data_IF_665893942831
#
_entry.id   IF_665893942831
#
_cell.length_a   1.000
_cell.length_b   1.000
_cell.length_c   1.000
_cell.angle_alpha   90.00
_cell.angle_beta   90.00
_cell.angle_gamma   90.00
#
_symmetry.space_group_name_H-M   'P 1'
#
loop_
_entity.id
_entity.type
_entity.pdbx_description
1 polymer ?
#
# COMPACT_ATOMS: atom_id res chain seq x y z
N UNK A 1 -56.61 -43.39 -67.14
CA UNK A 1 -55.16 -43.76 -67.89
C UNK A 1 -54.49 -42.78 -66.23
N UNK A 2 -54.15 -43.24 -65.12
CA UNK A 2 -53.12 -44.36 -65.35
C UNK A 2 -51.78 -44.28 -65.54
N UNK A 3 -50.60 -44.02 -64.87
CA UNK A 3 -50.64 -44.89 -63.74
C UNK A 3 -49.10 -44.28 -63.10
N UNK A 4 -49.18 -44.67 -61.87
CA UNK A 4 -48.05 -45.04 -60.72
C UNK A 4 -46.70 -45.21 -61.01
N UNK A 5 -46.10 -44.43 -59.83
CA UNK A 5 -44.85 -45.38 -59.18
C UNK A 5 -43.92 -44.59 -57.70
N UNK A 6 -43.87 -45.29 -56.88
CA UNK A 6 -43.02 -45.44 -55.82
C UNK A 6 -41.73 -45.11 -55.83
N UNK A 7 -40.72 -44.94 -54.30
CA UNK A 7 -41.34 -44.10 -53.72
C UNK A 7 -39.84 -43.23 -53.22
N UNK A 8 -39.20 -43.71 -52.08
CA UNK A 8 -39.71 -42.58 -50.76
C UNK A 8 -37.95 -42.33 -49.88
N UNK A 9 -38.22 -41.53 -49.06
CA UNK A 9 -37.54 -40.85 -48.09
C UNK A 9 -35.56 -41.10 -48.19
N UNK A 10 -35.14 -39.82 -48.13
CA UNK A 10 -33.45 -39.91 -47.31
C UNK A 10 -33.55 -38.61 -47.18
N UNK A 11 -32.77 -38.41 -45.73
CA UNK A 11 -32.72 -37.18 -45.28
C UNK A 11 -30.70 -37.01 -45.74
N UNK A 12 -30.50 -36.59 -45.74
CA UNK A 12 -28.89 -35.85 -46.09
C UNK A 12 -28.23 -35.18 -44.87
N UNK A 13 -27.17 -36.11 -44.46
CA UNK A 13 -26.35 -35.43 -43.15
C UNK A 13 -25.33 -35.23 -44.04
N UNK A 14 -24.25 -34.16 -43.83
CA UNK A 14 -23.15 -33.93 -44.03
C UNK A 14 -22.05 -33.56 -42.88
N UNK A 15 -21.06 -34.86 -42.50
CA UNK A 15 -19.65 -34.67 -42.61
C UNK A 15 -19.45 -34.63 -40.70
N UNK A 16 -17.95 -35.27 -40.56
CA UNK A 16 -17.59 -35.18 -39.14
C UNK A 16 -16.47 -33.83 -39.14
N UNK A 17 -16.47 -33.77 -37.64
CA UNK A 17 -16.23 -32.97 -36.96
C UNK A 17 -14.39 -32.17 -37.38
N UNK A 18 -13.86 -31.12 -37.72
CA UNK A 18 -12.60 -30.38 -37.46
C UNK A 18 -12.43 -30.14 -36.12
N UNK A 19 -11.42 -30.47 -35.82
CA UNK A 19 -10.61 -30.55 -34.30
C UNK A 19 -10.78 -29.15 -33.78
N UNK A 20 -11.38 -28.74 -32.82
CA UNK A 20 -11.59 -27.95 -32.08
C UNK A 20 -9.95 -27.08 -31.45
N UNK A 21 -9.45 -26.23 -31.76
CA UNK A 21 -8.43 -25.23 -31.17
C UNK A 21 -8.93 -24.42 -30.01
N UNK A 22 -8.15 -24.85 -29.09
CA UNK A 22 -8.87 -23.83 -27.65
C UNK A 22 -8.78 -22.18 -28.68
N UNK A 23 -9.25 -21.52 -28.28
CA UNK A 23 -9.31 -19.99 -28.42
C UNK A 23 -8.36 -19.81 -26.99
N UNK A 24 -6.57 -19.81 -26.95
CA UNK A 24 -6.92 -18.90 -25.71
C UNK A 24 -7.40 -18.00 -25.64
N UNK A 25 -7.30 -17.33 -24.18
CA UNK A 25 -8.46 -15.90 -24.81
C UNK A 25 -7.64 -14.82 -24.21
N UNK A 26 -7.28 -14.48 -25.50
CA UNK A 26 -6.19 -12.70 -25.41
C UNK A 26 -7.15 -11.61 -25.22
N UNK A 27 -7.74 -11.31 -24.30
CA UNK A 27 -8.88 -10.35 -24.01
C UNK A 27 -8.26 -9.61 -23.83
N UNK A 28 -8.06 -8.36 -24.33
CA UNK A 28 -7.58 -6.54 -24.23
C UNK A 28 -6.82 -6.04 -25.18
N UNK A 29 -8.06 -5.06 -25.28
CA UNK A 29 -7.88 -3.86 -26.66
C UNK A 29 -6.59 -3.05 -26.13
N UNK A 30 -5.72 -3.00 -26.56
CA UNK A 30 -4.78 -2.21 -26.60
C UNK A 30 -4.91 -0.83 -25.71
N UNK A 31 -4.25 -0.48 -24.53
CA UNK A 31 -4.90 0.40 -23.69
C UNK A 31 -4.24 1.48 -24.13
N UNK A 32 -4.39 2.31 -24.58
CA UNK A 32 -3.33 4.06 -24.77
C UNK A 32 -3.38 4.72 -24.19
N UNK A 33 -2.29 5.06 -23.11
CA UNK A 33 -2.29 5.93 -21.99
C UNK A 33 -1.80 7.15 -22.71
N UNK A 34 -2.10 8.43 -22.91
CA UNK A 34 -2.45 9.62 -23.36
C UNK A 34 -1.16 10.41 -22.51
N UNK A 35 -0.79 11.37 -23.22
CA UNK A 35 0.54 12.19 -22.12
C UNK A 35 0.15 12.64 -21.16
N UNK A 36 1.26 12.62 -20.12
CA UNK A 36 0.77 13.42 -18.75
C UNK A 36 0.25 14.85 -18.66
N UNK A 37 0.42 15.70 -19.15
CA UNK A 37 -0.38 17.04 -19.45
C UNK A 37 -1.42 17.05 -19.33
N UNK A 38 -1.88 16.14 -19.62
CA UNK A 38 -3.81 15.53 -19.66
C UNK A 38 -4.64 15.32 -19.00
N UNK A 39 -3.72 14.29 -17.69
CA UNK A 39 -3.49 13.94 -16.67
C UNK A 39 -3.81 14.84 -14.99
N UNK A 40 -4.28 14.86 -14.17
CA UNK A 40 -4.22 15.48 -12.80
C UNK A 40 -3.03 14.54 -12.06
N UNK A 41 -1.98 15.53 -11.85
CA UNK A 41 -0.98 14.73 -10.62
C UNK A 41 -0.86 14.59 -9.58
N UNK A 42 -0.89 13.06 -8.56
CA UNK A 42 -1.27 12.42 -7.53
C UNK A 42 -0.17 12.42 -6.53
N UNK A 43 0.70 12.92 -7.00
CA UNK A 43 2.06 12.26 -6.11
C UNK A 43 3.28 12.04 -6.95
N UNK A 44 4.43 12.49 -6.64
CA UNK A 44 5.35 12.17 -6.97
C UNK A 44 6.21 11.27 -5.82
N UNK A 45 7.13 10.25 -6.66
CA UNK A 45 8.47 9.69 -5.65
C UNK A 45 9.87 9.80 -6.60
N UNK A 46 10.85 8.85 -6.04
CA UNK A 46 12.06 9.22 -6.35
C UNK A 46 12.16 8.69 -7.60
N UNK A 47 12.28 9.18 -8.58
CA UNK A 47 12.14 9.81 -10.17
C UNK A 47 11.24 9.02 -10.86
N UNK A 48 9.92 9.22 -9.82
CA UNK A 48 8.79 9.01 -10.26
C UNK A 48 7.65 9.57 -10.43
N UNK A 49 6.48 9.70 -11.02
CA UNK A 49 5.20 10.40 -10.67
C UNK A 49 3.71 9.76 -11.04
N UNK A 50 2.94 9.90 -10.20
CA UNK A 50 1.88 8.93 -10.07
C UNK A 50 1.04 10.19 -10.92
N UNK A 51 0.16 9.76 -11.41
CA UNK A 51 -1.13 10.69 -12.18
C UNK A 51 -2.57 9.95 -12.38
N UNK A 52 -3.69 10.74 -12.33
CA UNK A 52 -5.33 10.14 -12.27
C UNK A 52 -5.28 10.09 -13.94
N UNK A 53 -5.77 9.03 -14.17
CA UNK A 53 -6.10 9.00 -15.43
C UNK A 53 -8.02 8.22 -15.80
N UNK A 54 -8.59 9.70 -15.53
CA UNK A 54 -9.66 9.59 -15.66
C UNK A 54 -9.67 8.52 -17.17
N UNK A 55 -11.31 7.63 -17.68
CA UNK A 55 -11.52 6.70 -18.34
C UNK A 55 -12.58 6.92 -19.07
N UNK A 56 -12.26 7.89 -20.40
CA UNK A 56 -13.19 7.96 -21.34
C UNK A 56 -14.18 6.56 -22.29
N UNK A 57 -15.22 6.85 -21.99
CA UNK A 57 -15.82 5.50 -22.81
C UNK A 57 -17.13 5.66 -23.01
N UNK A 58 -17.92 4.70 -23.72
CA UNK A 58 -19.42 4.76 -23.70
C UNK A 58 -20.18 4.33 -22.42
N UNK A 59 -19.44 3.40 -21.23
CA UNK A 59 -19.58 3.19 -19.69
C UNK A 59 -18.30 4.21 -18.63
N UNK A 60 -18.67 4.68 -17.47
CA UNK A 60 -18.15 5.02 -16.74
C UNK A 60 -17.37 3.47 -16.34
N UNK A 61 -15.86 4.00 -16.47
CA UNK A 61 -15.05 2.83 -16.15
C UNK A 61 -14.44 3.84 -14.65
N UNK A 62 -13.99 2.43 -14.08
CA UNK A 62 -13.42 3.04 -12.74
C UNK A 62 -12.10 4.07 -12.90
N UNK A 63 -11.61 4.96 -12.60
CA UNK A 63 -10.24 5.74 -12.73
C UNK A 63 -8.99 5.00 -12.54
N UNK A 64 -8.00 5.35 -13.32
CA UNK A 64 -6.46 4.50 -12.96
C UNK A 64 -5.37 5.16 -12.70
N UNK A 65 -4.49 4.63 -11.54
CA UNK A 65 -3.71 5.54 -11.13
C UNK A 65 -2.46 5.05 -11.88
N UNK A 66 -1.57 6.23 -12.93
CA UNK A 66 -0.32 5.64 -13.66
C UNK A 66 0.53 6.30 -13.31
N UNK A 67 1.72 5.29 -12.88
CA UNK A 67 2.78 5.55 -12.49
C UNK A 67 4.07 5.85 -13.51
N UNK A 68 4.65 7.02 -13.99
CA UNK A 68 5.79 6.85 -15.12
C UNK A 68 6.72 7.77 -14.30
N UNK A 69 8.26 7.08 -15.40
CA UNK A 69 9.26 8.20 -14.98
C UNK A 69 9.11 9.50 -15.23
N UNK A 70 9.96 9.82 -14.21
CA UNK A 70 9.68 11.59 -14.64
C UNK A 70 10.56 11.70 -15.20
N UNK A 71 10.26 12.68 -16.49
CA UNK A 71 10.88 13.27 -18.00
C UNK A 71 12.15 13.88 -17.68
N UNK A 72 12.51 14.31 -16.31
CA UNK A 72 13.62 15.66 -16.56
C UNK A 72 14.73 13.98 -15.69
N UNK A 73 14.55 12.62 -15.00
CA UNK A 73 15.76 12.19 -14.93
C UNK A 73 16.55 11.79 -15.60
N UNK A 74 17.93 11.61 -15.02
CA UNK A 74 19.49 11.54 -15.72
C UNK A 74 19.15 10.28 -16.58
N UNK A 75 19.63 10.41 -17.85
CA UNK A 75 19.52 9.11 -18.23
C UNK A 75 20.34 7.84 -18.04
N UNK A 76 21.31 8.31 -17.14
CA UNK A 76 21.89 6.44 -16.11
C UNK A 76 20.76 5.65 -15.17
N UNK A 77 19.86 6.74 -14.16
CA UNK A 77 19.01 6.80 -13.30
C UNK A 77 17.82 6.43 -13.75
N UNK A 78 17.32 6.71 -15.38
CA UNK A 78 16.46 6.45 -15.86
C UNK A 78 16.63 4.58 -16.55
N UNK A 79 17.25 3.68 -16.73
CA UNK A 79 17.01 2.71 -16.71
C UNK A 79 17.22 1.70 -15.25
N UNK A 80 17.43 2.73 -14.27
CA UNK A 80 16.98 2.40 -12.94
C UNK A 80 15.92 1.96 -12.45
N UNK A 81 15.01 3.32 -12.60
CA UNK A 81 13.81 3.74 -12.69
C UNK A 81 12.97 2.51 -13.20
N UNK A 82 13.18 2.64 -14.49
CA UNK A 82 12.72 1.34 -15.61
C UNK A 82 12.81 -0.32 -15.12
N UNK A 83 13.41 -0.62 -14.52
CA UNK A 83 13.75 -1.71 -13.67
C UNK A 83 13.19 -2.06 -12.93
N UNK A 84 13.12 -1.08 -11.76
CA UNK A 84 12.25 -0.77 -10.69
C UNK A 84 10.83 -0.62 -10.90
N UNK A 85 10.05 0.16 -11.94
CA UNK A 85 8.64 -0.16 -12.16
C UNK A 85 8.88 -1.25 -13.12
N UNK A 86 9.56 -2.00 -13.82
CA UNK A 86 8.99 -3.62 -14.51
C UNK A 86 9.04 -4.81 -13.34
N UNK A 87 9.73 -4.61 -12.42
CA UNK A 87 9.81 -5.09 -11.05
C UNK A 87 8.18 -5.27 -10.04
N UNK A 88 7.98 -4.02 -9.86
CA UNK A 88 7.06 -3.52 -9.23
C UNK A 88 5.61 -4.06 -9.81
N UNK A 89 5.73 -4.10 -11.26
CA UNK A 89 4.64 -4.35 -11.97
C UNK A 89 4.63 -5.91 -12.51
N UNK A 90 5.60 -6.50 -11.76
CA UNK A 90 5.65 -8.18 -12.11
C UNK A 90 4.57 -8.20 -10.66
N UNK A 91 5.37 -8.04 -9.37
CA UNK A 91 5.31 -8.22 -7.98
C UNK A 91 3.65 -7.98 -8.35
N UNK A 92 3.33 -6.70 -8.45
CA UNK A 92 1.48 -6.27 -8.70
C UNK A 92 0.70 -7.02 -9.18
N UNK A 93 1.17 -7.43 -9.98
CA UNK A 93 0.26 -8.29 -10.90
C UNK A 93 -0.41 -9.65 -10.54
N UNK A 94 0.58 -10.19 -9.85
CA UNK A 94 0.17 -11.62 -8.91
C UNK A 94 -0.45 -11.08 -7.33
N UNK A 95 -0.80 -9.91 -7.33
CA UNK A 95 -1.34 -9.36 -6.12
C UNK A 95 -2.83 -8.80 -6.10
N UNK A 96 -3.96 -9.45 -5.20
CA UNK A 96 -5.25 -9.34 -5.08
C UNK A 96 -5.58 -9.65 -3.83
N UNK A 97 -6.11 -8.39 -3.16
CA UNK A 97 -6.42 -8.33 -2.25
C UNK A 97 -7.41 -7.00 -1.78
N UNK A 98 -8.75 -6.65 -1.04
CA UNK A 98 -9.05 -5.91 -1.19
C UNK A 98 -8.20 -4.39 -0.15
N UNK A 99 -7.46 -4.85 0.49
CA UNK A 99 -6.54 -3.77 1.36
C UNK A 99 -5.08 -3.58 0.59
N UNK A 100 -4.77 -3.96 -0.64
CA UNK A 100 -4.03 -4.00 -1.57
C UNK A 100 -4.24 -2.95 -2.92
N UNK A 101 -3.30 -1.98 -3.29
CA UNK A 101 -3.88 -1.91 -4.45
C UNK A 101 -3.96 -2.50 -5.64
N UNK A 102 -4.12 -2.51 -6.64
CA UNK A 102 -4.58 -3.81 -7.51
C UNK A 102 -3.64 -3.34 -9.18
N UNK A 103 -2.97 -4.18 -9.49
CA UNK A 103 -2.85 -4.11 -10.81
C UNK A 103 -3.68 -3.73 -12.15
N UNK A 104 -3.35 -3.32 -13.12
CA UNK A 104 -4.25 -3.33 -14.29
C UNK A 104 -3.56 -3.13 -16.01
N UNK A 105 -2.20 -2.75 -15.80
CA UNK A 105 -1.86 -2.83 -16.71
C UNK A 105 -0.36 -2.34 -16.57
N UNK A 106 0.66 -2.92 -17.72
CA UNK A 106 1.95 -2.52 -17.61
C UNK A 106 2.07 -2.13 -19.26
N UNK A 107 2.79 -1.02 -20.09
CA UNK A 107 2.61 -0.77 -21.28
C UNK A 107 3.73 0.68 -21.39
N UNK A 108 3.84 0.61 -23.04
CA UNK A 108 4.79 1.22 -23.58
C UNK A 108 4.32 2.74 -23.73
N UNK A 109 4.51 4.09 -23.41
CA UNK A 109 3.84 5.10 -24.09
C UNK A 109 4.46 5.41 -25.19
N UNK A 110 3.83 6.38 -26.05
CA UNK A 110 4.51 7.05 -27.78
C UNK A 110 5.88 7.75 -27.56
N UNK A 111 6.26 8.06 -26.00
CA UNK A 111 7.18 8.88 -25.98
C UNK A 111 8.62 7.68 -25.92
N UNK A 112 8.33 6.48 -25.78
CA UNK A 112 9.37 5.08 -24.93
C UNK A 112 9.37 4.83 -23.82
N UNK A 113 8.49 5.72 -23.16
CA UNK A 113 9.09 5.63 -21.40
C UNK A 113 7.63 4.23 -21.01
N UNK A 114 8.15 3.56 -20.04
CA UNK A 114 7.56 2.45 -19.21
C UNK A 114 6.55 3.17 -18.28
N UNK A 115 5.35 2.62 -18.25
CA UNK A 115 4.30 3.34 -17.53
C UNK A 115 3.32 2.13 -16.74
N UNK A 116 3.19 1.86 -15.45
CA UNK A 116 2.59 1.14 -15.05
C UNK A 116 1.29 1.69 -14.44
N UNK A 117 0.37 1.08 -14.72
CA UNK A 117 -1.21 1.22 -14.53
C UNK A 117 -2.17 0.96 -13.48
N UNK A 118 -2.54 1.44 -12.41
CA UNK A 118 -2.81 0.54 -11.31
C UNK A 118 -4.37 0.97 -11.18
N UNK A 119 -5.04 -0.17 -9.97
CA UNK A 119 -6.23 0.52 -9.31
C UNK A 119 -5.93 2.18 -8.78
N UNK A 120 -7.10 3.22 -9.41
CA UNK A 120 -6.99 4.23 -8.46
C UNK A 120 -7.69 3.96 -6.87
N UNK A 121 -6.79 4.00 -5.72
CA UNK A 121 -7.06 3.37 -4.42
C UNK A 121 -7.98 4.45 -3.25
N UNK A 122 -7.89 5.90 -3.85
CA UNK A 122 -8.28 6.90 -3.21
C UNK A 122 -8.04 8.21 -3.74
N UNK A 123 -8.77 9.11 -3.02
CA UNK A 123 -8.34 10.53 -3.39
C UNK A 123 -7.22 11.14 -2.95
N UNK A 124 -6.47 10.44 -1.75
CA UNK A 124 -5.23 11.16 -0.80
C UNK A 124 -4.67 9.60 0.03
N UNK A 125 -3.45 10.19 0.36
CA UNK A 125 -2.91 9.02 1.20
C UNK A 125 -3.02 9.59 2.31
N UNK A 126 -2.98 8.85 3.47
CA UNK A 126 -2.85 8.78 4.94
C UNK A 126 -2.04 9.88 5.68
N UNK A 127 -0.58 10.53 4.72
CA UNK A 127 -0.17 11.04 5.01
C UNK A 127 -0.56 12.82 4.47
N UNK A 128 -1.65 12.70 3.45
CA UNK A 128 -2.31 14.16 3.10
C UNK A 128 -2.99 14.27 4.19
N UNK A 129 -3.79 13.31 5.20
CA UNK A 129 -4.94 13.40 5.84
C UNK A 129 -4.42 13.96 7.18
N UNK A 130 -3.40 13.16 7.19
CA UNK A 130 -2.38 13.89 8.64
C UNK A 130 -1.74 15.55 8.33
N UNK A 131 -1.08 15.52 7.24
CA UNK A 131 -0.68 17.00 6.87
C UNK A 131 -2.15 17.63 6.75
N UNK A 132 -3.14 17.96 6.35
CA UNK A 132 -4.12 18.67 6.15
C UNK A 132 -4.96 18.78 7.85
N UNK A 133 -4.75 17.31 8.65
CA UNK A 133 -5.20 17.47 10.00
C UNK A 133 -4.08 18.61 11.17
N UNK A 134 -2.86 18.09 10.80
CA UNK A 134 -1.60 19.13 11.56
C UNK A 134 -2.29 20.38 10.61
N UNK A 135 -2.67 20.83 9.85
CA UNK A 135 -2.14 22.15 9.20
C UNK A 135 -3.72 23.14 9.50
N UNK A 136 -5.15 22.31 9.97
CA UNK A 136 -6.16 22.75 10.61
C UNK A 136 -5.98 22.81 11.94
N UNK A 137 -5.02 22.84 12.56
CA UNK A 137 -4.63 22.44 14.34
C UNK A 137 -5.55 21.49 15.15
N UNK A 138 -5.82 20.39 14.41
CA UNK A 138 -6.54 19.24 15.24
C UNK A 138 -5.42 18.71 15.95
N UNK A 139 -6.39 17.67 17.09
CA UNK A 139 -5.92 16.98 17.53
C UNK A 139 -5.90 15.25 16.64
N UNK A 140 -5.08 14.45 17.52
CA UNK A 140 -4.94 13.06 17.14
C UNK A 140 -6.50 12.65 16.09
N UNK A 141 -5.95 11.31 15.09
CA UNK A 141 -7.16 10.94 14.57
C UNK A 141 -8.47 10.11 15.64
N UNK A 142 -9.39 10.19 15.59
CA UNK A 142 -10.29 9.69 16.09
C UNK A 142 -10.43 7.66 16.24
N UNK A 143 -10.24 7.49 17.92
CA UNK A 143 -9.57 6.26 17.79
C UNK A 143 -10.25 5.02 17.02
N UNK A 144 -11.71 5.06 16.79
CA UNK A 144 -12.25 4.19 16.02
C UNK A 144 -11.74 4.27 14.44
N UNK A 145 -11.08 5.27 13.73
CA UNK A 145 -10.82 5.44 12.17
C UNK A 145 -8.67 4.82 12.68
N UNK A 146 -8.24 4.91 13.52
CA UNK A 146 -7.19 4.19 13.83
C UNK A 146 -6.91 3.17 13.87
N UNK A 147 -8.34 2.36 14.62
CA UNK A 147 -8.66 1.04 14.53
C UNK A 147 -8.66 0.54 13.54
N UNK A 148 -9.66 1.23 12.45
CA UNK A 148 -10.14 1.00 11.55
C UNK A 148 -8.86 0.73 10.12
N UNK A 149 -8.14 1.66 10.31
CA UNK A 149 -7.20 1.87 9.54
C UNK A 149 -5.61 0.68 9.95
N UNK A 150 -5.59 0.67 11.37
CA UNK A 150 -4.35 -0.35 11.82
C UNK A 150 -5.51 -1.98 11.39
N UNK A 151 -6.57 -2.34 11.88
CA UNK A 151 -7.13 -3.75 10.83
C UNK A 151 -7.15 -3.53 9.44
N UNK A 152 -7.88 -2.95 8.84
CA UNK A 152 -7.33 -2.60 7.61
C UNK A 152 -5.56 -3.15 6.32
N UNK A 153 -4.80 -1.75 6.97
CA UNK A 153 -3.12 -2.51 6.76
C UNK A 153 -2.74 -3.21 7.34
N UNK A 154 -3.27 -4.08 8.70
CA UNK A 154 -2.71 -5.23 9.03
C UNK A 154 -3.21 -6.51 8.07
N UNK A 155 -4.48 -6.66 7.30
CA UNK A 155 -4.76 -7.32 6.70
C UNK A 155 -3.98 -7.30 5.62
N UNK A 156 -3.85 -6.26 5.17
CA UNK A 156 -3.00 -6.28 3.73
C UNK A 156 -1.10 -6.62 3.82
N UNK A 157 -0.95 -6.80 4.93
CA UNK A 157 0.35 -6.65 5.39
C UNK A 157 0.37 -8.67 5.82
N UNK A 158 -0.63 -9.22 6.34
CA UNK A 158 -1.00 -10.78 6.43
C UNK A 158 -1.23 -11.33 4.80
N UNK A 159 -1.62 -10.54 4.19
CA UNK A 159 -2.05 -10.91 2.68
C UNK A 159 -0.38 -11.21 2.39
N UNK A 160 0.52 -9.98 2.14
CA UNK A 160 1.78 -9.67 1.45
C UNK A 160 2.69 -10.81 2.10
N UNK A 161 2.93 -10.99 3.60
CA UNK A 161 3.48 -11.89 4.48
C UNK A 161 3.02 -13.63 4.52
N UNK A 162 1.83 -13.84 4.76
CA UNK A 162 1.76 -15.17 4.79
C UNK A 162 1.03 -15.97 3.41
N UNK A 163 0.74 -15.19 2.93
CA UNK A 163 -0.23 -15.53 1.63
C UNK A 163 0.87 -15.85 0.06
N UNK A 164 1.75 -14.60 0.19
CA UNK A 164 2.78 -14.25 -0.82
C UNK A 164 4.05 -14.03 -0.75
N UNK A 165 4.47 -14.26 0.71
CA UNK A 165 6.03 -14.46 1.01
C UNK A 165 6.63 -13.67 0.20
N UNK A 166 6.11 -12.13 0.93
CA UNK A 166 6.44 -10.85 0.39
C UNK A 166 6.22 -9.73 1.36
N UNK A 167 7.95 -9.80 1.83
CA UNK A 167 7.99 -8.06 2.78
C UNK A 167 7.45 -6.86 1.80
N UNK A 168 7.00 -5.87 2.46
CA UNK A 168 6.31 -4.57 1.96
C UNK A 168 7.46 -4.00 1.53
N UNK A 169 8.54 -3.43 2.40
CA UNK A 169 10.00 -2.78 2.70
C UNK A 169 9.91 -1.39 2.61
N UNK A 170 8.77 -0.87 2.65
CA UNK A 170 8.41 0.77 2.84
C UNK A 170 6.95 1.52 3.21
N UNK A 171 6.97 0.05 4.45
CA UNK A 171 5.44 0.79 5.21
C UNK A 171 5.71 2.35 5.69
N UNK A 172 4.63 3.16 5.54
CA UNK A 172 4.47 4.68 6.29
C UNK A 172 3.27 4.91 5.77
N UNK A 173 2.77 6.28 6.59
CA UNK A 173 1.53 7.14 5.87
C UNK A 173 1.62 7.44 4.64
N UNK A 174 2.64 7.29 3.96
CA UNK A 174 2.76 8.37 2.90
C UNK A 174 2.38 7.14 1.36
N UNK A 175 2.13 5.74 2.15
CA UNK A 175 1.84 4.31 0.98
C UNK A 175 0.56 3.79 1.50
N UNK A 176 -0.14 3.90 2.27
CA UNK A 176 -1.70 3.97 2.12
C UNK A 176 -2.43 4.92 1.90
N UNK A 177 -3.12 4.61 0.99
CA UNK A 177 -4.24 5.03 0.20
C UNK A 177 -5.40 5.09 0.47
N UNK A 178 -6.15 6.43 0.64
CA UNK A 178 -8.06 6.56 1.66
C UNK A 178 -8.80 6.87 0.56
N UNK A 179 -9.68 5.79 0.61
CA UNK A 179 -10.77 6.49 -0.55
C UNK A 179 -11.90 6.55 0.20
N UNK A 180 -12.82 7.89 0.25
CA UNK A 180 -14.03 8.73 0.93
C UNK A 180 -13.68 8.67 2.21
N UNK A 181 -14.76 8.56 2.99
CA UNK A 181 -14.74 8.70 4.89
C UNK A 181 -13.87 7.46 4.84
N UNK A 182 -12.56 7.00 4.60
CA UNK A 182 -12.61 5.84 5.16
C UNK A 182 -12.73 4.75 4.81
N UNK A 183 -13.72 4.60 3.54
CA UNK A 183 -14.46 3.53 2.58
C UNK A 183 -13.34 2.83 2.45
N UNK A 184 -12.35 2.70 1.86
CA UNK A 184 -10.87 2.03 1.61
C UNK A 184 -10.16 1.90 2.13
N UNK A 185 -9.15 1.47 2.56
CA UNK A 185 -7.86 1.88 2.98
C UNK A 185 -7.31 0.66 2.97
N UNK A 186 -6.29 1.07 1.42
CA UNK A 186 -5.40 0.10 0.90
C UNK A 186 -3.85 0.57 0.67
N UNK A 187 -3.26 -0.56 1.17
CA UNK A 187 -1.53 -0.73 1.01
C UNK A 187 -0.82 0.29 -0.39
N UNK A 188 -0.55 0.39 -0.92
CA UNK A 188 0.42 0.48 -2.56
C UNK A 188 2.25 1.16 -2.25
N UNK A 189 2.40 0.69 -3.81
CA UNK A 189 4.27 1.02 -3.85
C UNK A 189 4.99 -0.07 -2.69
N UNK A 190 4.76 -1.21 -3.92
CA UNK A 190 5.77 -2.25 -4.00
C UNK A 190 6.87 -2.66 -4.48
N UNK A 191 6.87 -1.66 -4.97
CA UNK A 191 8.36 -0.99 -5.84
C UNK A 191 9.93 -1.28 -5.28
N UNK A 192 9.81 -1.42 -4.23
CA UNK A 192 11.05 -1.94 -3.00
C UNK A 192 10.58 -3.30 -2.16
N UNK A 193 9.73 -3.84 -2.61
CA UNK A 193 9.36 -5.02 -1.79
C UNK A 193 10.28 -6.21 -1.86
N UNK A 194 10.45 -7.59 -1.09
CA UNK A 194 11.85 -8.24 -1.03
C UNK A 194 10.68 -9.60 -0.88
N UNK A 195 11.20 -11.01 -1.24
CA UNK A 195 10.49 -12.40 -1.11
C UNK A 195 11.27 -12.70 0.19
N UNK A 196 10.31 -13.40 0.91
CA UNK A 196 10.17 -13.90 1.91
C UNK A 196 10.57 -15.57 2.16
N UNK A 197 11.11 -15.98 2.96
CA UNK A 197 11.72 -17.51 3.21
C UNK A 197 10.54 -18.10 3.49
N UNK A 198 10.87 -19.24 4.27
CA UNK A 198 9.59 -20.25 5.39
C UNK A 198 9.66 -19.72 6.74
N UNK A 199 11.05 -18.78 6.89
CA UNK A 199 11.28 -19.03 8.27
C UNK A 199 10.57 -16.91 8.27
N UNK A 200 10.29 -16.80 7.15
CA UNK A 200 9.23 -15.08 7.02
C UNK A 200 11.16 -14.07 7.22
N UNK A 201 12.25 -14.56 6.71
CA UNK A 201 13.26 -13.65 6.64
C UNK A 201 13.80 -13.65 5.13
N UNK A 202 14.37 -12.47 4.88
CA UNK A 202 14.71 -11.72 3.67
C UNK A 202 15.50 -12.99 2.96
N UNK A 203 14.87 -13.49 1.56
CA UNK A 203 15.26 -15.01 1.04
C UNK A 203 16.62 -14.59 0.31
N UNK A 204 16.87 -13.52 -0.13
CA UNK A 204 18.25 -12.66 -0.80
C UNK A 204 19.44 -12.48 0.08
N UNK A 205 20.34 -13.08 0.31
CA UNK A 205 21.53 -12.08 1.04
C UNK A 205 22.16 -10.82 0.88
N UNK A 206 21.79 -10.62 -0.83
CA UNK A 206 21.97 -9.51 -1.59
C UNK A 206 21.07 -8.46 -1.34
N UNK A 207 19.62 -9.22 -1.17
CA UNK A 207 18.70 -7.86 -0.63
C UNK A 207 18.85 -7.40 0.60
N UNK A 208 18.95 -5.77 -0.04
CA UNK A 208 18.92 -4.48 1.08
C UNK A 208 17.55 -3.97 1.22
N UNK A 209 17.75 -4.07 2.60
CA UNK A 209 16.15 -3.07 3.00
C UNK A 209 16.31 -2.10 2.40
N UNK A 210 15.27 -1.20 1.82
CA UNK A 210 15.44 0.10 0.97
C UNK A 210 14.86 1.13 2.17
N UNK A 211 13.38 0.87 2.49
CA UNK A 211 12.78 1.59 3.66
C UNK A 211 12.22 3.37 3.20
N UNK A 212 12.12 4.10 4.11
CA UNK A 212 12.46 5.59 4.37
C UNK A 212 12.82 6.00 5.84
N UNK A 213 13.74 6.23 5.74
CA UNK A 213 14.84 6.47 7.31
C UNK A 213 13.96 6.99 8.59
N UNK A 214 13.36 7.57 8.64
CA UNK A 214 12.08 7.61 9.83
C UNK A 214 11.61 6.48 10.14
N UNK A 215 10.94 5.33 9.44
CA UNK A 215 10.02 4.12 9.61
C UNK A 215 11.28 3.50 9.63
N UNK A 216 12.53 3.17 9.53
CA UNK A 216 13.51 2.23 9.11
C UNK A 216 13.64 1.18 10.90
N UNK A 217 13.23 -0.22 10.94
CA UNK A 217 14.08 -0.77 11.74
C UNK A 217 15.49 -0.66 12.21
N UNK A 218 15.65 -1.17 13.90
CA UNK A 218 16.78 -1.44 14.07
C UNK A 218 17.54 -2.02 13.29
N UNK A 219 17.17 -3.41 13.00
CA UNK A 219 18.16 -4.02 11.97
C UNK A 219 17.78 -3.99 10.14
N UNK A 220 17.70 -2.70 10.05
CA UNK A 220 17.82 -2.49 8.75
C UNK A 220 18.82 -1.40 8.42
N UNK A 221 19.07 -1.00 9.53
CA UNK A 221 20.13 -0.16 9.75
C UNK A 221 21.61 -0.60 10.43
N UNK A 222 21.70 -1.61 10.90
CA UNK A 222 22.41 -1.96 11.72
C UNK A 222 23.38 -3.77 10.88
N UNK A 223 22.79 -3.57 9.31
CA UNK A 223 22.75 -4.80 8.38
C UNK A 223 22.25 -6.52 9.37
N UNK A 224 21.32 -5.79 9.88
CA UNK A 224 20.57 -7.37 10.71
C UNK A 224 19.64 -8.29 9.85
N UNK A 225 19.11 -9.06 10.53
CA UNK A 225 18.09 -10.33 9.76
C UNK A 225 17.29 -9.70 9.62
N UNK A 226 16.70 -9.19 8.13
CA UNK A 226 15.75 -8.43 7.83
C UNK A 226 14.35 -9.35 7.79
N UNK A 227 13.33 -9.17 8.49
CA UNK A 227 12.43 -10.39 7.99
C UNK A 227 10.73 -9.71 8.29
N UNK A 228 9.55 -10.34 8.38
CA UNK A 228 8.22 -9.75 8.10
C UNK A 228 8.01 -8.59 9.11
N UNK A 229 8.61 -9.03 10.29
CA UNK A 229 8.97 -8.06 11.42
C UNK A 229 9.38 -6.65 10.95
N UNK A 230 9.74 -6.67 10.00
CA UNK A 230 10.51 -4.96 9.38
C UNK A 230 9.33 -4.19 9.64
N UNK A 231 8.56 -4.80 8.51
CA UNK A 231 7.42 -3.51 7.98
C UNK A 231 6.52 -3.65 8.96
N UNK A 232 6.23 -4.74 10.81
CA UNK A 232 5.60 -4.67 11.40
C UNK A 232 5.97 -3.58 12.49
N UNK A 233 7.46 -3.27 12.84
CA UNK A 233 7.64 -1.72 13.17
C UNK A 233 7.74 -0.40 12.43
N UNK A 234 7.73 -0.13 10.98
CA UNK A 234 6.79 0.50 10.27
C UNK A 234 5.47 0.84 10.28
N UNK A 235 4.89 -0.66 10.60
CA UNK A 235 3.23 -0.12 10.44
C UNK A 235 3.25 0.62 11.92
N UNK A 236 3.53 0.09 13.62
CA UNK A 236 3.27 0.44 14.43
C UNK A 236 3.86 2.24 14.44
N UNK A 237 4.97 2.16 13.50
CA UNK A 237 5.26 4.24 13.72
C UNK A 237 3.94 4.91 12.69
N UNK A 238 3.30 4.25 11.67
CA UNK A 238 2.16 4.58 10.81
C UNK A 238 0.78 4.59 11.64
N UNK A 239 0.98 4.11 13.05
CA UNK A 239 0.03 4.25 13.68
C UNK A 239 0.31 5.33 14.70
N UNK A 240 1.27 5.45 15.29
CA UNK A 240 2.24 6.60 15.32
C UNK A 240 1.71 7.54 14.68
N UNK A 241 1.70 8.24 14.04
CA UNK A 241 1.68 8.97 13.13
C UNK A 241 0.24 9.61 13.22
N UNK A 242 -0.55 8.59 13.25
CA UNK A 242 -1.99 9.01 13.43
C UNK A 242 -2.33 9.20 14.77
N UNK A 243 -1.62 9.45 15.48
CA UNK A 243 -1.64 9.58 16.92
C UNK A 243 -1.00 11.06 17.38
N UNK A 244 -0.28 11.46 16.77
CA UNK A 244 1.04 12.57 16.97
C UNK A 244 0.48 13.82 15.83
N UNK A 245 0.15 13.27 14.58
CA UNK A 245 0.18 14.33 13.65
C UNK A 245 1.56 14.24 12.90
N UNK A 246 2.90 13.77 13.03
CA UNK A 246 3.95 14.02 13.07
C UNK A 246 4.59 12.96 12.10
N UNK A 247 6.26 13.36 11.83
CA UNK A 247 7.00 11.79 11.13
C UNK A 247 7.79 12.17 12.33
N UNK A 248 8.23 10.33 12.51
CA UNK A 248 8.95 9.64 13.33
C UNK A 248 9.85 10.69 14.00
N UNK A 249 10.21 10.96 14.89
CA UNK A 249 11.96 11.61 15.37
C UNK A 249 12.37 12.74 14.85
N UNK A 250 11.28 13.53 13.88
CA UNK A 250 11.53 14.99 13.71
C UNK A 250 10.93 16.17 14.36
N UNK A 251 9.90 15.62 15.26
CA UNK A 251 9.41 16.54 16.33
C UNK A 251 10.34 17.65 16.85
N UNK A 252 11.71 17.56 16.56
CA UNK A 252 12.42 17.98 17.49
C UNK A 252 12.44 19.62 16.20
N UNK A 253 12.17 19.58 15.23
CA UNK A 253 12.79 20.89 14.25
C UNK A 253 11.50 21.79 14.74
N UNK A 254 10.26 21.75 15.62
CA UNK A 254 9.52 22.99 16.02
C UNK A 254 9.69 23.34 17.26
N UNK A 255 11.36 23.14 17.65
CA UNK A 255 11.20 24.16 18.96
C UNK A 255 11.40 24.83 19.18
N UNK A 256 10.33 26.09 19.86
CA UNK A 256 10.08 27.51 19.84
C UNK A 256 10.76 27.94 19.41
N UNK A 257 11.33 28.35 18.07
CA UNK A 257 12.49 29.92 18.07
C UNK A 257 11.68 30.77 17.49
N UNK A 258 12.06 32.15 18.26
CA UNK A 258 11.15 33.06 18.07
C UNK A 258 11.27 33.49 16.48
N UNK A 259 10.41 34.49 16.30
CA UNK A 259 9.91 34.88 14.48
C UNK A 259 11.08 36.22 14.74
N UNK A 260 12.42 36.04 14.49
CA UNK A 260 13.44 36.50 13.44
C UNK A 260 14.76 35.46 13.20
N UNK A 261 15.12 36.08 12.09
CA UNK A 261 16.28 35.19 11.24
C UNK A 261 16.17 34.01 10.45
N UNK A 262 17.03 34.08 9.08
CA UNK A 262 17.04 33.26 8.20
C UNK A 262 17.94 32.13 8.31
N UNK A 263 17.74 31.46 9.23
CA UNK A 263 19.13 30.31 9.77
C UNK A 263 18.36 29.26 9.90
N UNK A 264 17.76 28.53 8.63
CA UNK A 264 17.23 27.14 8.70
C UNK A 264 18.26 25.81 8.83
N UNK A 265 19.51 26.05 8.71
CA UNK A 265 20.20 25.07 9.03
C UNK A 265 20.56 24.64 10.21
N UNK A 266 21.18 25.77 11.20
CA UNK A 266 21.72 25.04 12.41
C UNK A 266 21.13 25.06 13.55
N UNK A 267 19.96 24.48 13.94
CA UNK A 267 19.20 24.07 15.13
C UNK A 267 19.17 22.54 15.10
N UNK A 268 19.57 21.78 13.68
CA UNK A 268 19.02 20.47 13.42
C UNK A 268 19.98 19.79 13.95
N UNK A 269 19.98 19.26 14.99
CA UNK A 269 20.87 18.07 15.96
C UNK A 269 20.91 16.64 15.30
N UNK A 270 21.24 16.60 13.65
CA UNK A 270 21.44 15.66 12.90
C UNK A 270 21.89 14.28 13.29
N UNK A 271 22.76 14.23 14.47
CA UNK A 271 24.27 13.44 15.24
C UNK A 271 22.64 12.26 16.27
N UNK A 272 22.17 13.61 16.76
CA UNK A 272 20.83 12.99 17.89
C UNK A 272 19.55 12.62 17.19
N UNK A 273 19.19 13.00 15.70
CA UNK A 273 18.20 12.26 14.70
C UNK A 273 18.88 10.96 14.55
N UNK A 274 20.04 11.00 14.11
CA UNK A 274 20.50 9.66 13.61
C UNK A 274 20.88 8.48 14.70
N UNK A 275 21.05 9.08 15.85
CA UNK A 275 21.25 8.00 16.96
C UNK A 275 19.79 6.94 17.38
N UNK A 276 18.48 8.11 16.95
CA UNK A 276 17.43 7.56 17.75
C UNK A 276 16.34 7.09 16.38
N UNK A 277 16.99 6.42 14.94
CA UNK A 277 16.60 6.08 14.15
C UNK A 277 16.44 4.59 14.59
N UNK A 278 15.53 3.73 14.27
CA UNK A 278 15.09 2.50 14.50
C UNK A 278 14.63 2.28 15.58
N UNK A 279 14.59 3.17 16.94
CA UNK A 279 14.33 3.06 17.93
C UNK A 279 12.44 3.73 18.02
N UNK A 280 11.62 3.38 19.02
CA UNK A 280 10.46 3.68 19.32
C UNK A 280 10.32 5.05 19.51
N UNK A 281 9.93 6.14 18.83
CA UNK A 281 9.62 7.54 19.19
C UNK A 281 8.60 7.64 20.85
N UNK A 282 8.87 8.27 21.15
CA UNK A 282 7.83 9.34 22.22
C UNK A 282 6.77 9.35 22.33
N UNK A 283 5.72 9.10 22.77
CA UNK A 283 4.33 8.95 22.73
C UNK A 283 3.93 9.63 23.79
N UNK A 284 2.98 10.88 24.00
CA UNK A 284 2.45 11.40 24.81
C UNK A 284 1.03 10.65 25.28
N UNK A 285 0.86 9.26 25.79
CA UNK A 285 -0.19 8.58 26.28
C UNK A 285 -1.16 9.44 27.15
N UNK A 286 -0.88 9.78 27.86
CA UNK A 286 -1.61 10.89 28.96
C UNK A 286 -2.49 12.04 28.40
N UNK A 287 -2.27 12.30 27.37
CA UNK A 287 -2.61 13.30 26.61
C UNK A 287 -3.98 12.77 25.77
N UNK A 288 -3.31 11.80 25.17
CA UNK A 288 -4.22 11.42 24.14
C UNK A 288 -5.43 10.56 25.20
N UNK A 289 -5.39 9.95 26.39
CA UNK A 289 -6.25 9.90 26.93
C UNK A 289 -6.58 8.30 26.65
N UNK A 290 -7.26 7.41 27.79
CA UNK A 290 -7.56 5.85 28.09
C UNK A 290 -8.18 5.89 26.90
N UNK A 291 -9.27 6.36 26.12
CA UNK A 291 -9.92 5.79 24.56
C UNK A 291 -9.04 5.10 23.68
N UNK A 292 -7.31 5.66 24.16
CA UNK A 292 -6.48 4.92 22.74
C UNK A 292 -5.00 3.69 23.53
N UNK A 293 -5.66 3.70 24.70
CA UNK A 293 -4.75 3.33 25.46
C UNK A 293 -4.20 1.49 24.32
N UNK A 294 -5.28 1.37 23.44
CA UNK A 294 -5.34 0.02 23.00
C UNK A 294 -4.52 -0.23 22.07
N UNK A 295 -4.70 1.59 21.35
CA UNK A 295 -3.64 2.10 19.58
C UNK A 295 -2.19 2.39 20.59
N UNK A 296 -2.24 2.63 21.43
CA UNK A 296 -0.95 2.59 22.20
C UNK A 296 -0.28 1.43 22.45
N UNK A 297 -1.35 0.38 23.33
CA UNK A 297 -0.44 -0.86 23.56
C UNK A 297 0.00 -1.50 21.99
N UNK A 298 -0.94 -1.37 21.05
CA UNK A 298 -0.23 -2.05 19.94
C UNK A 298 0.72 -1.76 19.17
N UNK A 299 0.94 -0.16 19.36
CA UNK A 299 2.04 0.71 18.94
C UNK A 299 3.26 0.05 19.86
N UNK A 300 3.31 0.19 20.66
CA UNK A 300 4.28 -0.59 22.12
C UNK A 300 5.15 -1.86 21.32
N UNK A 301 3.95 -2.55 21.03
CA UNK A 301 3.94 -3.85 20.97
C UNK A 301 4.63 -4.16 19.42
N UNK A 302 4.30 -3.27 18.43
CA UNK A 302 4.66 -3.50 16.83
C UNK A 302 6.29 -2.64 16.86
N UNK A 303 6.39 -1.83 17.86
CA UNK A 303 8.07 -1.18 17.66
C UNK A 303 8.65 -1.53 19.18
N UNK A 304 8.73 -2.94 19.40
CA UNK A 304 9.73 -3.38 20.29
C UNK A 304 11.13 -3.88 19.64
N UNK A 305 11.93 -3.30 20.28
CA UNK A 305 13.19 -3.49 19.53
C UNK A 305 13.44 -4.87 18.90
N UNK A 306 13.28 -5.57 20.22
CA UNK A 306 13.49 -7.19 19.89
C UNK A 306 12.46 -7.35 18.69
N UNK A 307 12.96 -7.71 17.35
CA UNK A 307 11.77 -7.97 16.25
C UNK A 307 11.45 -9.29 16.62
N UNK A 308 11.84 -10.59 17.22
CA UNK A 308 11.07 -11.62 17.70
C UNK A 308 10.02 -11.39 18.67
N UNK A 309 9.77 -10.02 19.15
CA UNK A 309 9.11 -9.50 20.66
C UNK A 309 7.62 -8.92 19.78
N UNK A 310 7.84 -8.19 18.40
CA UNK A 310 7.12 -7.82 17.56
C UNK A 310 6.06 -8.63 17.03
N UNK A 311 4.59 -8.69 17.35
CA UNK A 311 3.64 -9.67 16.99
C UNK A 311 4.11 -9.44 15.69
N UNK A 312 2.92 -10.57 14.90
CA UNK A 312 3.03 -10.87 13.52
C UNK A 312 1.97 -9.93 12.39
N UNK A 313 1.59 -9.84 11.60
CA UNK A 313 0.64 -9.19 11.13
C UNK A 313 -0.74 -10.13 10.92
N UNK A 314 -0.55 -11.41 10.68
CA UNK A 314 -1.95 -12.25 11.19
C UNK A 314 -2.40 -12.26 12.94
N UNK A 315 -1.45 -11.97 13.68
CA UNK A 315 -1.73 -11.95 15.19
C UNK A 315 -2.41 -10.89 15.21
N UNK A 316 -1.75 -9.32 15.01
CA UNK A 316 -2.44 -8.32 15.12
C UNK A 316 -3.97 -8.03 14.09
N UNK A 317 -4.52 -8.87 13.55
CA UNK A 317 -5.20 -8.93 12.42
C UNK A 317 -6.57 -10.01 13.38
N UNK A 318 -5.88 -11.00 14.05
CA UNK A 318 -6.71 -11.86 15.20
C UNK A 318 -7.43 -11.21 16.19
N UNK A 319 -6.30 -10.44 16.68
CA UNK A 319 -6.90 -9.54 17.93
C UNK A 319 -7.54 -8.19 17.60
N UNK A 320 -7.48 -8.08 16.68
CA UNK A 320 -8.20 -6.78 16.20
C UNK A 320 -9.86 -6.83 15.71
N UNK A 321 -10.00 -8.06 15.00
CA UNK A 321 -11.21 -8.49 15.14
C UNK A 321 -12.24 -9.33 15.79
N UNK A 322 -11.15 -10.03 17.18
CA UNK A 322 -11.96 -10.63 18.20
C UNK A 322 -12.66 -9.76 19.04
N UNK A 323 -12.19 -8.48 18.87
CA UNK A 323 -12.59 -7.10 19.84
C UNK A 323 -14.05 -6.51 19.04
N UNK A 324 -13.63 -6.68 17.47
CA UNK A 324 -14.96 -6.28 16.96
C UNK A 324 -16.25 -6.56 17.52
N UNK A 325 -16.17 -8.15 17.66
CA UNK A 325 -17.60 -9.29 17.59
C UNK A 325 -17.61 -8.96 19.14
N UNK A 326 -16.68 -8.35 20.33
CA UNK A 326 -17.49 -7.94 21.63
C UNK A 326 -18.07 -6.91 21.85
N UNK A 327 -17.65 -5.12 20.64
CA UNK A 327 -18.38 -4.46 20.88
C UNK A 327 -19.36 -4.60 19.98
N UNK A 328 -19.71 -5.23 19.13
CA UNK A 328 -21.09 -5.64 18.55
C UNK A 328 -21.85 -6.26 19.31
N UNK A 329 -22.04 -6.75 20.07
CA UNK A 329 -22.49 -7.48 21.35
C UNK A 329 -23.04 -6.89 22.42
N UNK A 330 -22.82 -5.69 22.57
CA UNK A 330 -22.73 -5.28 24.17
C UNK A 330 -24.10 -4.23 23.54
N UNK A 331 -25.00 -4.32 22.40
CA UNK A 331 -26.02 -3.71 22.49
C UNK A 331 -27.58 -4.81 22.76
N UNK A 332 -27.14 -5.91 23.29
CA UNK A 332 -28.68 -7.17 23.51
C UNK A 332 -28.55 -7.04 25.03
N UNK A 333 -29.41 -5.57 25.88
CA UNK A 333 -30.27 -5.66 26.67
C UNK A 333 -30.91 -7.11 27.13
N UNK A 334 -30.96 -7.87 27.64
CA UNK A 334 -31.72 -8.89 27.77
C UNK A 334 -32.15 -8.91 29.28
N UNK A 335 -33.59 -7.93 29.11
CA UNK A 335 -33.88 -7.65 30.95
C UNK A 335 -34.85 -9.54 30.67
N UNK A 336 -34.47 -9.84 32.41
CA UNK A 336 -35.34 -10.62 32.48
C UNK A 336 -36.22 -10.69 33.46
N UNK A 337 -37.89 -10.76 33.94
CA UNK A 337 -38.22 -10.17 34.82
C UNK A 337 -38.33 -11.46 35.57
#
# INVERSE_FOLDING_TARGET
MEANKESPSAFKTPCKPAKVKNPVSACGTPVTIPASPFMKKLGCGTGVNVYLMNRMGKHTHSPWAIKKINSKCAKSQMTIYQKRLCEEAKILKDLHHPNIVGFRAFTTAKDGSKCLAMEYGGEQSLNDLIEKRREEGLQAFPVATIEKVALHVARGLQYLHNEKKLLHGDMKSCNVVIKGDFESIKICDVGVSLPLDENMQVSDPKAHYIGTEPWNPKEALEDGVISDKADIFAYGLTLWEMMTLAVPHLEMLDTEGDDDDNSFEDDFDEDAYYERLGTRPALDAATLGGAYQRMVELFCLCTEEDPHKRPSAAHIVQVLESNTQLCDKSSEVIIVD
#
